data_IF_777047515235
#
_entry.id   IF_777047515235
#
_cell.length_a   1.000
_cell.length_b   1.000
_cell.length_c   1.000
_cell.angle_alpha   90.00
_cell.angle_beta   90.00
_cell.angle_gamma   90.00
#
_symmetry.space_group_name_H-M   'P 1'
#
loop_
_entity.id
_entity.type
_entity.pdbx_description
1 polymer ?
#
# COMPACT_ATOMS: atom_id res chain seq x y z
N UNK A 1 31.35 17.14 -0.27
CA UNK A 1 29.77 17.27 -1.47
C UNK A 1 28.93 16.07 -0.85
N UNK A 2 27.76 15.92 -0.58
CA UNK A 2 26.47 15.16 -0.12
C UNK A 2 26.57 14.07 0.73
N UNK A 3 26.51 13.85 1.62
CA UNK A 3 26.05 12.99 2.75
C UNK A 3 24.67 12.02 2.15
N UNK A 4 24.72 11.36 1.34
CA UNK A 4 23.77 10.28 1.23
C UNK A 4 22.94 9.75 2.11
N UNK A 5 22.00 10.27 2.16
CA UNK A 5 20.66 9.77 3.21
C UNK A 5 20.93 8.21 2.53
N UNK A 6 21.28 7.26 3.74
CA UNK A 6 20.83 6.00 3.80
C UNK A 6 19.41 5.69 3.68
N UNK A 7 19.34 5.45 2.32
CA UNK A 7 17.74 5.01 2.21
C UNK A 7 17.58 4.02 3.39
N UNK A 8 16.59 3.62 4.03
CA UNK A 8 16.24 2.78 5.02
C UNK A 8 15.95 1.97 4.23
N UNK A 9 16.86 0.47 3.75
CA UNK A 9 16.15 -0.37 2.81
C UNK A 9 15.34 -0.51 3.54
N UNK A 10 14.30 -0.76 2.65
CA UNK A 10 12.58 -1.01 2.66
C UNK A 10 13.19 -2.68 3.05
N UNK A 11 11.91 -2.74 3.83
CA UNK A 11 11.84 -4.07 4.27
C UNK A 11 10.81 -4.79 3.23
N UNK A 12 11.50 -5.98 3.11
CA UNK A 12 11.32 -6.96 1.66
C UNK A 12 9.93 -7.69 2.43
N UNK A 13 8.89 -7.64 0.88
CA UNK A 13 7.82 -8.44 1.42
C UNK A 13 7.54 -9.32 0.89
N UNK A 14 7.83 -10.98 1.86
CA UNK A 14 7.17 -12.12 1.25
C UNK A 14 6.20 -12.72 1.19
N UNK A 15 5.08 -12.09 1.31
CA UNK A 15 3.77 -12.26 1.61
C UNK A 15 3.11 -12.89 2.56
N UNK A 16 3.93 -13.23 3.74
CA UNK A 16 3.43 -14.15 4.96
C UNK A 16 3.02 -13.59 6.05
N UNK A 17 2.84 -12.25 5.64
CA UNK A 17 2.11 -11.42 7.06
C UNK A 17 1.57 -10.83 6.36
N UNK A 18 0.30 -10.16 6.04
CA UNK A 18 -0.65 -9.33 5.98
C UNK A 18 -0.44 -7.80 6.73
N UNK A 19 -0.22 -7.69 8.01
CA UNK A 19 0.18 -6.20 8.36
C UNK A 19 1.57 -5.74 7.72
N UNK A 20 1.95 -6.17 7.53
CA UNK A 20 3.27 -5.49 6.88
C UNK A 20 2.89 -5.55 5.31
N UNK A 21 2.04 -5.97 4.97
CA UNK A 21 1.46 -5.07 3.56
C UNK A 21 1.40 -3.32 3.57
N UNK A 22 0.73 -3.41 4.81
CA UNK A 22 0.89 -2.02 5.06
C UNK A 22 1.40 -0.69 5.09
N UNK A 23 2.98 -1.63 5.72
CA UNK A 23 4.18 -0.71 6.00
C UNK A 23 4.79 -0.82 4.88
N UNK A 24 4.59 -1.99 4.28
CA UNK A 24 5.47 -2.11 2.73
C UNK A 24 4.90 -0.84 1.76
N UNK A 25 3.39 -0.91 2.00
CA UNK A 25 2.68 0.36 0.86
C UNK A 25 2.80 1.46 1.42
N UNK A 26 2.70 1.87 2.51
CA UNK A 26 3.22 3.19 3.46
C UNK A 26 4.89 3.74 2.63
N UNK A 27 5.58 3.15 2.65
CA UNK A 27 7.41 3.55 2.59
C UNK A 27 7.02 3.40 0.85
N UNK A 28 6.86 2.39 0.26
CA UNK A 28 6.56 3.11 -1.01
C UNK A 28 6.40 4.48 -1.27
N UNK A 29 4.85 4.72 -0.66
CA UNK A 29 4.49 6.10 -0.85
C UNK A 29 5.24 6.90 -0.81
N UNK A 30 5.90 6.91 0.70
CA UNK A 30 6.88 7.91 0.93
C UNK A 30 8.00 8.25 -0.09
N UNK A 31 8.64 7.08 -0.68
CA UNK A 31 9.41 6.87 -1.50
C UNK A 31 8.97 7.65 -2.83
N UNK A 32 8.09 7.69 -2.89
CA UNK A 32 7.76 8.34 -4.41
C UNK A 32 7.32 9.51 -4.19
N UNK A 33 6.47 9.96 -3.13
CA UNK A 33 6.57 11.17 -2.38
C UNK A 33 8.36 12.58 -2.12
N UNK A 34 9.37 11.50 -1.53
CA UNK A 34 10.67 11.88 -1.95
C UNK A 34 11.04 12.11 -3.14
N UNK A 35 10.71 11.23 -4.08
CA UNK A 35 11.79 11.68 -5.16
C UNK A 35 10.69 11.66 -6.65
N UNK A 36 9.73 12.57 -6.70
CA UNK A 36 8.60 12.88 -7.58
C UNK A 36 8.91 12.90 -8.75
N UNK A 37 10.25 13.15 -9.18
CA UNK A 37 10.65 13.16 -10.58
C UNK A 37 11.01 12.13 -11.43
N UNK A 38 11.17 10.65 -10.34
CA UNK A 38 11.86 9.14 -10.86
C UNK A 38 10.92 8.81 -10.66
N UNK A 39 9.84 8.27 -10.04
CA UNK A 39 8.15 7.94 -9.72
C UNK A 39 7.42 9.25 -10.22
N UNK A 40 7.08 9.42 -11.81
CA UNK A 40 6.03 9.87 -12.27
C UNK A 40 5.13 9.17 -12.77
N UNK A 41 5.51 7.97 -13.55
CA UNK A 41 4.95 7.03 -13.85
C UNK A 41 4.05 5.79 -13.07
N UNK A 42 3.16 4.95 -13.44
CA UNK A 42 2.36 3.70 -12.61
C UNK A 42 3.85 2.84 -12.89
N UNK A 43 4.09 2.85 -13.85
CA UNK A 43 5.18 1.73 -14.66
C UNK A 43 6.39 1.43 -13.14
N UNK A 44 7.14 2.96 -13.00
CA UNK A 44 8.20 3.02 -12.27
C UNK A 44 7.61 2.74 -10.99
N UNK A 45 6.84 3.04 -10.22
CA UNK A 45 6.12 3.38 -8.89
C UNK A 45 6.30 1.51 -8.77
N UNK A 46 5.67 0.33 -9.99
CA UNK A 46 5.12 -0.84 -9.69
C UNK A 46 6.23 -1.96 -9.76
N UNK A 47 7.56 -1.44 -10.80
CA UNK A 47 8.84 -2.12 -10.48
C UNK A 47 9.12 -1.74 -9.97
N UNK A 48 9.18 -1.05 -9.03
CA UNK A 48 9.61 -0.55 -7.99
C UNK A 48 9.43 -0.93 -6.29
N UNK A 49 7.99 -1.64 -6.54
CA UNK A 49 7.49 -2.04 -6.08
C UNK A 49 7.83 -3.76 -5.93
N UNK A 50 8.00 -4.40 -6.72
CA UNK A 50 8.30 -5.43 -7.61
C UNK A 50 9.57 -6.29 -7.07
N UNK A 51 10.14 -5.01 -6.85
CA UNK A 51 11.84 -5.38 -7.00
C UNK A 51 12.65 -5.37 -5.14
N UNK A 52 11.46 -5.03 -4.46
CA UNK A 52 11.10 -5.16 -3.08
C UNK A 52 10.45 -6.94 -2.54
N UNK A 53 9.45 -7.38 -3.71
CA UNK A 53 8.95 -8.42 -3.44
C UNK A 53 9.99 -9.57 -3.25
N UNK A 54 9.73 -10.35 -2.64
CA UNK A 54 10.47 -11.79 -2.06
C UNK A 54 9.19 -13.12 -1.89
N UNK A 55 9.66 -14.15 -1.82
CA UNK A 55 9.17 -15.71 -1.67
C UNK A 55 8.04 -15.92 -2.42
N UNK A 56 6.57 -15.79 -1.57
CA UNK A 56 5.31 -16.23 -2.23
C UNK A 56 4.83 -14.97 -3.13
N UNK A 57 5.05 -13.91 -2.29
CA UNK A 57 4.54 -12.57 -3.36
C UNK A 57 5.12 -12.18 -4.72
N UNK A 58 6.56 -12.47 -4.54
CA UNK A 58 7.69 -12.30 -6.14
C UNK A 58 7.12 -13.68 -7.02
N UNK A 59 6.88 -14.91 -6.27
CA UNK A 59 6.49 -15.92 -7.05
C UNK A 59 4.72 -15.92 -7.85
N UNK A 60 3.89 -15.28 -7.02
CA UNK A 60 2.78 -14.80 -7.34
C UNK A 60 2.47 -13.63 -8.89
N UNK A 61 3.71 -12.94 -8.88
CA UNK A 61 3.73 -11.87 -10.06
C UNK A 61 4.85 -12.54 -11.42
N UNK A 62 5.22 -12.81 -10.85
CA UNK A 62 6.98 -13.34 -12.10
C UNK A 62 6.28 -13.77 -13.09
N UNK A 63 5.33 -14.84 -13.36
CA UNK A 63 4.88 -15.78 -14.25
C UNK A 63 4.33 -14.39 -15.67
N UNK A 64 3.69 -12.95 -15.01
CA UNK A 64 3.17 -12.08 -15.56
C UNK A 64 3.82 -10.89 -16.08
N UNK A 65 4.94 -10.96 -14.87
CA UNK A 65 5.92 -9.88 -15.23
C UNK A 65 7.00 -10.49 -16.63
N UNK A 66 6.82 -12.15 -16.85
CA UNK A 66 8.30 -12.37 -17.47
C UNK A 66 7.18 -12.50 -19.33
N UNK A 67 6.13 -12.63 -19.36
CA UNK A 67 5.34 -12.79 -20.05
C UNK A 67 5.29 -11.37 -20.76
N UNK A 68 4.83 -10.46 -20.37
CA UNK A 68 5.23 -9.01 -20.89
C UNK A 68 6.53 -8.46 -21.37
N UNK A 69 7.49 -9.27 -20.66
CA UNK A 69 9.11 -8.90 -21.39
C UNK A 69 8.59 -10.08 -22.32
N UNK A 70 8.62 -10.87 -22.77
CA UNK A 70 8.59 -11.87 -24.20
C UNK A 70 7.59 -11.40 -24.85
N UNK A 71 6.78 -10.26 -24.99
CA UNK A 71 5.75 -10.14 -25.57
C UNK A 71 5.04 -11.12 -26.05
N UNK A 72 3.97 -11.87 -25.20
CA UNK A 72 3.37 -13.61 -25.57
C UNK A 72 2.31 -13.02 -25.03
N UNK A 73 2.32 -12.20 -24.26
CA UNK A 73 0.63 -12.08 -23.78
C UNK A 73 0.11 -10.25 -23.50
N UNK A 74 -0.91 -10.33 -23.53
CA UNK A 74 -1.62 -8.94 -23.20
C UNK A 74 -0.80 -8.12 -22.03
N UNK A 75 -0.61 -7.26 -21.48
CA UNK A 75 -0.27 -6.75 -20.07
C UNK A 75 -1.14 -6.79 -19.20
N UNK A 76 -1.28 -7.17 -17.89
CA UNK A 76 -2.52 -7.03 -17.01
C UNK A 76 -2.24 -6.21 -16.70
N UNK A 77 -3.76 -5.33 -16.33
CA UNK A 77 -4.06 -4.23 -15.84
C UNK A 77 -3.58 -3.77 -14.32
N UNK A 78 -2.99 -4.77 -13.41
CA UNK A 78 -1.96 -4.17 -12.72
C UNK A 78 -0.46 -4.12 -12.66
N UNK A 79 0.10 -4.04 -13.60
CA UNK A 79 1.17 -3.99 -14.71
C UNK A 79 1.05 -2.71 -15.20
N UNK A 80 -0.06 -1.59 -15.45
CA UNK A 80 -0.10 -0.62 -15.66
C UNK A 80 -0.71 0.14 -15.48
N UNK A 81 -1.28 0.11 -13.99
CA UNK A 81 -2.35 1.34 -13.30
C UNK A 81 -1.24 0.68 -11.59
N UNK A 82 -1.12 1.79 -10.66
CA UNK A 82 -0.69 1.20 -9.75
C UNK A 82 -1.75 1.21 -8.45
N UNK A 83 -2.85 1.62 -8.68
CA UNK A 83 -4.14 1.54 -7.75
C UNK A 83 -4.43 -0.29 -8.23
N UNK A 84 -5.03 -0.29 -9.51
CA UNK A 84 -4.56 -2.21 -9.53
C UNK A 84 -3.71 -2.96 -9.24
N UNK A 85 -2.74 -2.23 -9.14
CA UNK A 85 -1.19 -3.17 -8.43
C UNK A 85 -1.81 -3.20 -6.71
N UNK A 86 -2.03 -2.34 -6.40
CA UNK A 86 -2.31 -2.69 -4.76
C UNK A 86 -3.72 -3.66 -4.61
N UNK A 87 -4.39 -2.93 -5.57
CA UNK A 87 -5.67 -3.93 -5.13
C UNK A 87 -5.27 -6.19 -5.57
N UNK A 88 -4.40 -6.11 -6.37
CA UNK A 88 -3.97 -7.09 -6.55
C UNK A 88 -3.02 -7.79 -5.44
N UNK A 89 -2.62 -7.17 -4.83
CA UNK A 89 -1.41 -7.19 -3.51
C UNK A 89 -2.12 -7.46 -2.38
N UNK A 90 -3.51 -6.71 -1.80
CA UNK A 90 -4.79 -7.03 -1.23
C UNK A 90 -5.47 -7.99 -1.32
N UNK A 91 -5.81 -8.16 -2.83
CA UNK A 91 -6.37 -9.69 -2.88
C UNK A 91 -5.33 -11.54 -2.59
N UNK A 92 -4.41 -10.99 -2.94
CA UNK A 92 -3.47 -12.01 -2.85
C UNK A 92 -2.75 -12.17 -1.02
N UNK A 93 -2.44 -11.33 -0.37
CA UNK A 93 -1.97 -11.03 0.40
C UNK A 93 -2.83 -10.38 1.81
N UNK A 94 -3.51 -9.16 1.63
CA UNK A 94 -4.22 -8.77 2.67
C UNK A 94 -4.31 -9.56 3.66
N UNK A 95 -4.76 -8.49 4.27
CA UNK A 95 -5.45 -9.36 5.69
C UNK A 95 -6.47 -10.11 4.86
N UNK A 96 -7.39 -11.63 5.59
CA UNK A 96 -8.43 -12.06 5.63
C UNK A 96 -9.33 -11.43 5.81
N UNK A 97 -10.20 -10.24 5.35
CA UNK A 97 -11.20 -9.56 5.58
C UNK A 97 -12.02 -9.73 7.16
N UNK A 98 -11.58 -9.61 8.47
CA UNK A 98 -12.74 -9.13 8.82
C UNK A 98 -13.14 -7.82 8.76
N UNK A 99 -13.02 -7.16 7.55
CA UNK A 99 -13.82 -5.70 6.96
C UNK A 99 -14.97 -5.80 6.75
N UNK A 100 -15.80 -6.40 7.51
CA UNK A 100 -16.99 -7.03 7.82
C UNK A 100 -17.42 -6.29 8.90
N UNK A 101 -16.28 -6.39 10.41
CA UNK A 101 -16.62 -6.27 11.73
C UNK A 101 -15.54 -4.60 11.86
N UNK A 102 -14.68 -4.08 10.85
CA UNK A 102 -14.13 -2.62 10.41
C UNK A 102 -15.01 -1.56 10.19
N UNK A 103 -15.85 -2.10 9.28
CA UNK A 103 -16.85 -0.88 8.74
C UNK A 103 -17.63 -0.92 9.17
N UNK A 104 -18.34 -2.15 10.29
CA UNK A 104 -19.32 -1.32 11.26
C UNK A 104 -18.84 -0.63 12.34
N UNK A 105 -17.83 -1.14 12.61
CA UNK A 105 -16.85 0.01 13.93
C UNK A 105 -16.59 1.33 13.64
N UNK A 106 -16.85 1.85 12.07
CA UNK A 106 -16.63 2.84 11.96
C UNK A 106 -17.86 4.20 11.30
N UNK A 107 -18.96 3.32 11.13
CA UNK A 107 -20.66 3.82 11.64
C UNK A 107 -20.69 4.10 12.62
N UNK A 108 -20.24 3.23 13.71
CA UNK A 108 -20.43 3.76 15.01
C UNK A 108 -19.92 4.81 15.25
N UNK A 109 -18.68 5.05 14.59
CA UNK A 109 -18.15 6.55 15.26
C UNK A 109 -18.82 7.59 14.38
N UNK A 110 -20.18 7.95 14.29
CA UNK A 110 -20.97 8.45 14.00
C UNK A 110 -21.52 9.39 14.91
N UNK A 111 -20.56 10.38 15.84
CA UNK A 111 -21.39 11.54 16.49
C UNK A 111 -22.63 11.60 16.94
N UNK A 112 -23.24 11.25 17.45
CA UNK A 112 -24.69 11.62 18.51
C UNK A 112 -24.26 13.16 18.24
N UNK A 113 -25.11 13.79 17.40
CA UNK A 113 -25.14 15.57 17.78
C UNK A 113 -25.95 16.09 18.49
N UNK A 114 -25.69 15.28 19.97
CA UNK A 114 -26.39 15.93 20.62
C UNK A 114 -26.00 16.19 22.16
N UNK A 115 -24.50 15.71 22.18
CA UNK A 115 -23.94 16.09 23.54
C UNK A 115 -23.34 17.46 23.19
N UNK A 116 -24.38 18.06 24.63
CA UNK A 116 -24.78 19.61 25.18
C UNK A 116 -23.26 20.04 25.15
N UNK A 117 -23.20 21.55 24.90
CA UNK A 117 -22.32 22.49 24.71
C UNK A 117 -21.97 22.92 26.40
N UNK A 118 -20.95 22.44 26.69
CA UNK A 118 -20.30 23.25 28.47
C UNK A 118 -20.96 23.49 29.04
N UNK A 119 -20.79 22.84 30.42
CA UNK A 119 -20.99 22.95 31.89
C UNK A 119 -19.62 23.67 32.71
N UNK A 120 -19.92 25.25 32.30
CA UNK A 120 -18.84 25.86 33.24
C UNK A 120 -19.81 26.26 33.96
N UNK A 121 -20.69 25.81 35.52
CA UNK A 121 -20.41 27.42 36.50
C UNK A 121 -19.07 27.51 37.33
N UNK A 122 -19.08 29.10 36.95
CA UNK A 122 -17.98 29.70 38.12
C UNK A 122 -18.41 30.09 38.76
N UNK A 123 -19.21 29.81 40.11
CA UNK A 123 -19.06 30.75 41.35
C UNK A 123 -18.18 31.05 42.17
N UNK A 124 -17.76 31.97 42.66
CA UNK A 124 -17.38 33.18 43.31
C UNK A 124 -17.87 34.52 43.53
#
# INVERSE_FOLDING_TARGET
VKKGTKLQDLDTFDGSNPEKLSSFLFQCGLMFKSKPRTFKGNRTKIYYALSFLQGTALENFEPAVMAVRDYTLTTPLYLLYWEEFIYELQEHFGPVDAEEDAEEDLEDLKMGTNHCVTKYFISF
#
